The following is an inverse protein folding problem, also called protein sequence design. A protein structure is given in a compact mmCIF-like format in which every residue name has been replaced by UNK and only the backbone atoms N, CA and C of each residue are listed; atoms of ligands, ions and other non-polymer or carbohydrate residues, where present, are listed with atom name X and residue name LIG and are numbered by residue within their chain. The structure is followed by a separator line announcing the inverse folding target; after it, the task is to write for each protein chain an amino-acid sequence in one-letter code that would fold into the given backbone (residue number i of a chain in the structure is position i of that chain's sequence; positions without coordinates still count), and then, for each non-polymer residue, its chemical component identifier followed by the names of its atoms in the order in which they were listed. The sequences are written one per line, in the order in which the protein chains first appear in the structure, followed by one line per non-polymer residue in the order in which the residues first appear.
data_IF_210274125231
#
_entry.id   IF_210274125231
#
_cell.length_a   1.000
_cell.length_b   1.000
_cell.length_c   1.000
_cell.angle_alpha   90.00
_cell.angle_beta   90.00
_cell.angle_gamma   90.00
#
_symmetry.space_group_name_H-M   'P 1'
#
loop_
_entity.id
_entity.type
_entity.pdbx_description
1 polymer ?
#
# COMPACT_ATOMS: atom_id res chain seq x y z
N UNK A 1 4.59 -16.60 -3.70
CA UNK A 1 4.37 -15.54 -2.83
C UNK A 1 4.05 -14.38 -3.53
N UNK A 2 3.01 -13.88 -3.85
CA UNK A 2 2.48 -12.68 -4.09
C UNK A 2 1.91 -11.99 -2.93
N UNK A 3 2.35 -10.75 -3.09
CA UNK A 3 1.62 -9.50 -2.39
C UNK A 3 1.37 -8.22 -2.95
N UNK A 4 0.90 -7.94 -2.56
CA UNK A 4 0.73 -6.15 -3.39
C UNK A 4 0.06 -5.43 -2.43
N UNK A 5 0.48 -3.56 -2.02
CA UNK A 5 -0.38 -2.78 -1.62
C UNK A 5 -1.10 -1.93 -2.62
N UNK A 6 -2.83 -2.13 -2.20
CA UNK A 6 -3.29 -1.47 -3.09
C UNK A 6 -3.88 0.16 -2.62
N UNK A 7 -3.71 0.88 -3.04
CA UNK A 7 -3.82 2.34 -3.61
C UNK A 7 -5.23 2.61 -4.51
N UNK A 8 -6.47 3.60 -4.10
CA UNK A 8 -6.98 4.03 -4.76
C UNK A 8 -5.89 5.66 -5.01
N UNK A 9 -6.16 6.01 -6.10
CA UNK A 9 -5.03 7.20 -6.70
C UNK A 9 -6.15 8.02 -7.52
N UNK A 10 -6.21 9.35 -6.76
CA UNK A 10 -6.75 10.45 -7.67
C UNK A 10 -6.17 11.08 -8.32
N UNK A 11 -6.16 11.11 -9.66
CA UNK A 11 -5.10 12.17 -10.35
C UNK A 11 -5.88 13.47 -11.69
N UNK A 12 -5.06 14.34 -12.02
CA UNK A 12 -5.81 15.30 -12.76
C UNK A 12 -4.74 15.53 -13.64
N UNK A 13 -5.82 15.00 -15.19
CA UNK A 13 -4.78 15.71 -16.49
C UNK A 13 -4.85 17.13 -16.29
N UNK A 14 -3.32 17.81 -17.17
CA UNK A 14 -3.27 19.00 -16.71
C UNK A 14 -2.48 19.04 -18.13
N UNK A 15 -2.82 18.93 -19.54
CA UNK A 15 -2.45 19.25 -20.56
C UNK A 15 -1.88 20.26 -21.09
N UNK A 16 -0.68 20.65 -21.41
CA UNK A 16 0.28 21.27 -22.11
C UNK A 16 0.27 22.13 -22.90
N UNK A 17 -0.99 22.15 -23.89
CA UNK A 17 -1.48 23.04 -25.10
C UNK A 17 -2.74 23.36 -24.78
N UNK A 18 -3.42 24.35 -25.74
CA UNK A 18 -4.62 24.53 -25.55
C UNK A 18 -5.75 23.76 -25.73
N UNK A 19 -5.47 23.21 -25.01
CA UNK A 19 -6.60 21.43 -24.67
C UNK A 19 -7.55 21.45 -23.79
N UNK A 20 -8.93 21.29 -23.61
CA UNK A 20 -9.43 21.04 -22.31
C UNK A 20 -10.58 19.92 -22.27
N UNK A 21 -10.59 19.75 -21.40
CA UNK A 21 -10.13 18.19 -20.75
C UNK A 21 -11.86 18.28 -19.67
N UNK A 22 -12.84 17.48 -19.69
CA UNK A 22 -13.57 17.61 -18.69
C UNK A 22 -14.75 16.11 -18.91
N UNK A 23 -14.56 15.61 -17.60
CA UNK A 23 -13.60 15.52 -16.51
C UNK A 23 -12.30 16.01 -16.59
N UNK A 24 -11.44 16.26 -15.89
CA UNK A 24 -10.18 16.62 -15.33
C UNK A 24 -9.58 15.77 -14.60
N UNK A 25 -10.15 14.93 -13.52
CA UNK A 25 -9.73 14.28 -12.25
C UNK A 25 -10.44 12.76 -12.89
N UNK A 26 -9.66 11.76 -12.13
CA UNK A 26 -9.75 10.66 -12.48
C UNK A 26 -9.62 9.79 -11.51
N UNK A 27 -10.10 8.92 -10.99
CA UNK A 27 -9.85 8.02 -10.12
C UNK A 27 -9.22 6.80 -10.78
N UNK A 28 -8.42 6.04 -10.07
CA UNK A 28 -7.20 4.56 -10.60
C UNK A 28 -7.19 3.90 -9.17
N UNK A 29 -7.05 2.51 -9.60
CA UNK A 29 -6.61 1.70 -8.70
C UNK A 29 -5.14 1.62 -9.00
N UNK A 30 -3.71 1.96 -8.10
CA UNK A 30 -2.16 1.66 -7.97
C UNK A 30 -2.06 0.02 -7.45
N UNK A 31 -1.58 -0.75 -7.60
CA UNK A 31 -0.75 -1.79 -6.77
C UNK A 31 0.36 -1.45 -6.94
N UNK A 32 1.13 -1.55 -5.93
CA UNK A 32 2.80 -1.43 -5.61
C UNK A 32 3.15 -3.27 -4.65
N UNK A 33 3.66 -3.62 -5.71
CA UNK A 33 4.29 -5.31 -5.33
C UNK A 33 5.17 -4.65 -3.64
N UNK A 34 4.28 -6.19 -3.07
CA UNK A 34 5.22 -6.02 -1.57
C UNK A 34 6.98 -6.67 -1.59
N UNK A 35 7.90 -6.40 -1.18
CA UNK A 35 8.98 -6.73 -1.11
C UNK A 35 8.76 -7.81 -0.45
N UNK A 36 9.34 -9.31 -0.77
CA UNK A 36 9.53 -10.68 0.03
C UNK A 36 9.82 -10.23 1.87
N UNK A 37 9.73 -10.95 2.60
CA UNK A 37 9.48 -11.07 3.89
C UNK A 37 10.76 -10.83 4.11
N UNK A 38 11.44 -10.10 5.49
CA UNK A 38 13.03 -10.37 5.21
C UNK A 38 14.03 -9.59 4.31
N UNK A 39 13.58 -9.28 3.49
CA UNK A 39 14.22 -8.59 2.08
C UNK A 39 14.46 -7.27 2.81
N UNK A 40 15.20 -6.31 1.93
CA UNK A 40 15.37 -5.37 1.80
C UNK A 40 14.07 -4.52 1.47
N UNK A 41 13.45 -3.44 2.45
CA UNK A 41 12.00 -2.81 1.89
C UNK A 41 10.73 -3.80 2.36
N UNK A 42 11.01 -4.86 2.53
CA UNK A 42 9.83 -5.60 3.00
C UNK A 42 8.93 -4.69 4.22
N UNK A 43 9.90 -3.90 5.12
CA UNK A 43 9.03 -3.02 6.10
C UNK A 43 8.33 -1.84 5.61
N UNK A 44 7.63 -1.96 4.63
CA UNK A 44 7.21 -0.79 3.90
C UNK A 44 5.62 -0.34 4.26
N UNK A 45 5.21 -1.27 4.76
CA UNK A 45 3.53 -0.92 5.65
C UNK A 45 3.82 -0.36 7.05
N UNK A 46 5.08 -0.70 7.80
CA UNK A 46 5.68 -0.28 9.12
C UNK A 46 6.03 1.41 8.76
N UNK A 47 6.51 1.60 7.81
CA UNK A 47 7.10 2.79 7.58
C UNK A 47 5.97 3.74 7.30
N UNK A 48 5.21 3.24 6.22
CA UNK A 48 4.22 4.41 5.58
C UNK A 48 2.70 4.06 6.10
N UNK A 49 2.16 2.91 6.54
CA UNK A 49 0.77 3.14 7.36
C UNK A 49 0.59 3.21 8.70
N UNK A 50 -0.52 3.46 9.15
CA UNK A 50 -0.53 3.44 10.30
C UNK A 50 -2.26 2.99 10.49
N UNK A 51 -2.65 1.81 11.05
CA UNK A 51 -4.02 1.50 11.09
C UNK A 51 -5.03 1.47 10.14
N UNK A 52 -4.16 1.16 8.58
CA UNK A 52 -4.79 1.32 7.58
C UNK A 52 -4.77 2.37 7.04
N UNK A 53 -4.23 3.38 7.85
CA UNK A 53 -4.29 4.72 6.64
C UNK A 53 -2.75 5.20 6.41
N UNK A 54 -2.12 6.08 5.27
CA UNK A 54 -0.99 6.63 4.93
C UNK A 54 -0.22 7.42 6.41
N UNK A 55 0.64 7.25 6.84
CA UNK A 55 1.09 8.02 7.59
C UNK A 55 1.93 9.38 7.69
N UNK A 56 2.03 9.24 6.35
CA UNK A 56 2.33 10.84 5.87
C UNK A 56 1.41 10.85 4.17
N UNK A 57 0.29 11.65 4.31
CA UNK A 57 -0.47 11.16 3.00
C UNK A 57 0.09 12.88 2.29
N UNK A 58 1.22 13.45 2.28
CA UNK A 58 0.82 14.52 1.40
C UNK A 58 2.51 14.11 0.89
N UNK A 59 3.80 13.40 2.06
CA UNK A 59 4.74 13.10 1.35
C UNK A 59 4.45 11.75 -0.04
N UNK A 60 3.56 10.68 0.43
CA UNK A 60 2.98 9.81 -0.29
C UNK A 60 2.40 10.04 -1.72
N UNK A 61 1.89 11.44 -1.57
CA UNK A 61 1.12 11.98 -2.84
C UNK A 61 2.62 11.91 -4.14
N UNK A 62 3.23 12.92 -3.54
CA UNK A 62 4.10 13.51 -4.40
C UNK A 62 4.66 12.56 -4.87
N UNK A 63 5.82 11.83 -4.22
CA UNK A 63 5.91 9.99 -4.74
C UNK A 63 4.88 9.63 -6.03
N UNK A 64 4.22 9.21 -5.81
CA UNK A 64 3.29 8.82 -6.38
C UNK A 64 2.79 10.09 -7.76
N UNK A 65 2.94 11.30 -7.49
CA UNK A 65 2.88 11.81 -9.05
C UNK A 65 4.25 11.46 -9.84
N UNK A 66 5.38 11.54 -8.81
CA UNK A 66 6.11 11.70 -9.39
C UNK A 66 6.59 10.17 -10.16
N UNK A 67 6.14 9.20 -9.89
CA UNK A 67 6.12 7.54 -10.24
C UNK A 67 4.85 8.08 -11.85
N UNK A 68 3.38 8.48 -11.78
CA UNK A 68 2.47 8.35 -12.41
C UNK A 68 3.13 9.36 -13.34
N UNK A 69 3.44 10.04 -13.06
CA UNK A 69 4.43 11.35 -14.27
C UNK A 69 2.55 12.74 -14.69
N UNK A 70 1.86 12.67 -13.70
CA UNK A 70 0.85 13.29 -13.89
C UNK A 70 0.38 13.70 -12.15
N UNK A 71 -0.20 14.81 -12.18
CA UNK A 71 -0.48 15.51 -11.00
C UNK A 71 -1.12 15.20 -10.27
N UNK A 72 -1.38 14.16 -8.43
CA UNK A 72 -1.70 13.60 -8.16
C UNK A 72 -2.51 14.08 -6.87
N UNK A 73 -4.07 14.46 -6.56
CA UNK A 73 -4.74 14.66 -6.06
C UNK A 73 -4.93 14.50 -5.00
N UNK A 74 -4.86 13.17 -4.31
CA UNK A 74 -5.24 12.45 -3.23
C UNK A 74 -4.75 10.40 -3.52
N UNK A 75 -3.90 9.98 -2.82
CA UNK A 75 -3.78 8.86 -2.54
C UNK A 75 -4.76 8.04 -1.08
N UNK A 76 -5.41 6.95 -0.98
CA UNK A 76 -5.58 6.19 -0.47
C UNK A 76 -5.18 5.10 0.12
N UNK A 77 -4.88 4.23 0.93
CA UNK A 77 -4.47 2.71 1.02
C UNK A 77 -5.91 2.24 1.01
N UNK A 78 -5.85 1.39 0.39
CA UNK A 78 -7.54 0.46 0.42
C UNK A 78 -7.23 -1.28 0.80
N UNK A 79 -6.18 -2.26 0.53
CA UNK A 79 -6.06 -3.11 1.16
C UNK A 79 -4.14 -3.20 0.78
N UNK A 80 -4.15 -4.52 1.81
CA UNK A 80 -2.81 -5.36 1.27
C UNK A 80 -3.26 -6.52 0.67
N UNK A 81 -3.12 -6.80 -0.37
CA UNK A 81 -3.86 -8.27 -1.04
C UNK A 81 -2.51 -9.14 -1.22
N UNK A 82 -2.97 -10.40 -0.72
CA UNK A 82 -1.97 -11.51 -0.67
C UNK A 82 -1.97 -12.59 -0.64
N UNK A 83 -1.25 -13.64 -0.95
CA UNK A 83 -1.41 -15.15 -0.88
C UNK A 83 -1.17 -15.50 0.21
N UNK A 84 -1.80 -17.32 0.53
CA UNK A 84 -1.55 -17.27 2.00
C UNK A 84 0.19 -17.57 2.40
N UNK A 85 1.05 -18.22 1.30
CA UNK A 85 2.47 -18.31 1.96
C UNK A 85 3.07 -17.19 2.15
N UNK A 86 2.89 -15.89 1.37
CA UNK A 86 3.29 -14.76 1.79
C UNK A 86 3.11 -14.17 2.95
N UNK A 87 1.56 -14.09 3.49
CA UNK A 87 1.10 -14.25 4.65
C UNK A 87 1.69 -14.77 6.04
N UNK A 88 2.06 -16.00 5.60
CA UNK A 88 2.54 -16.79 6.84
C UNK A 88 3.77 -16.54 6.91
N UNK A 89 4.62 -16.16 5.83
CA UNK A 89 5.96 -15.76 5.54
C UNK A 89 6.08 -14.82 6.20
N UNK A 90 5.56 -13.51 6.27
CA UNK A 90 5.20 -12.28 7.04
C UNK A 90 5.02 -12.25 8.26
N UNK A 91 4.10 -13.17 8.77
CA UNK A 91 3.63 -13.39 10.20
C UNK A 91 5.00 -14.28 11.12
N UNK A 92 5.76 -15.25 10.16
CA UNK A 92 7.07 -15.98 10.93
C UNK A 92 7.78 -14.75 10.98
N UNK A 93 7.97 -13.68 10.13
CA UNK A 93 9.26 -12.80 10.10
C UNK A 93 9.31 -11.73 10.91
N UNK A 94 7.72 -11.49 11.47
CA UNK A 94 7.41 -10.28 12.05
C UNK A 94 7.18 -11.17 13.62
N UNK A 95 7.14 -12.23 13.98
CA UNK A 95 7.28 -12.96 15.15
C UNK A 95 8.68 -13.49 15.69
N UNK A 96 9.58 -13.30 14.47
CA UNK A 96 11.14 -13.50 14.53
C UNK A 96 11.14 -12.12 15.48
N UNK A 97 11.14 -10.70 15.72
CA UNK A 97 11.06 -9.53 16.21
C UNK A 97 10.36 -8.48 15.98
N UNK A 98 9.22 -9.02 17.55
CA UNK A 98 8.35 -7.91 17.70
C UNK A 98 9.21 -6.48 18.89
N UNK A 99 10.81 -6.15 19.07
CA UNK A 99 10.76 -5.18 19.40
C UNK A 99 10.34 -4.04 18.37
N UNK A 100 11.21 -3.97 16.84
CA UNK A 100 11.13 -2.67 16.54
C UNK A 100 9.64 -1.84 16.17
N UNK A 101 8.33 -3.45 16.42
CA UNK A 101 6.97 -2.88 16.41
C UNK A 101 6.49 -2.34 17.28
N UNK A 102 6.85 -2.38 18.46
CA UNK A 102 6.49 -2.10 19.91
C UNK A 102 4.82 -2.80 20.28
N UNK A 103 4.95 -4.25 20.13
CA UNK A 103 3.68 -4.84 20.31
C UNK A 103 3.98 -6.22 20.71
N UNK A 104 2.99 -6.56 21.50
CA UNK A 104 3.03 -7.80 22.24
C UNK A 104 2.71 -9.40 21.24
N UNK A 105 2.26 -8.54 20.24
CA UNK A 105 1.71 -9.62 19.62
C UNK A 105 1.86 -9.40 17.59
N UNK A 106 2.07 -10.52 17.11
CA UNK A 106 2.07 -10.41 15.21
C UNK A 106 0.83 -9.98 15.04
N UNK A 107 -0.47 -10.38 15.46
CA UNK A 107 -2.17 -10.07 15.09
C UNK A 107 -2.18 -8.65 15.85
N UNK A 108 -1.21 -8.00 16.75
CA UNK A 108 -1.59 -6.50 17.12
C UNK A 108 -0.39 -5.57 16.02
N UNK A 109 0.73 -5.92 15.44
CA UNK A 109 1.74 -5.91 14.64
C UNK A 109 0.83 -5.29 13.39
N UNK A 110 -0.07 -6.26 12.64
CA UNK A 110 -0.77 -6.70 11.56
C UNK A 110 -2.09 -5.41 11.75
N UNK A 111 -2.27 -5.35 12.75
CA UNK A 111 -3.82 -4.54 13.07
C UNK A 111 -3.02 -3.09 13.15
N UNK A 112 -1.78 -2.90 13.58
CA UNK A 112 -1.72 -1.94 14.14
C UNK A 112 -1.21 -0.80 13.14
N UNK A 113 -0.79 -1.45 11.57
CA UNK A 113 -0.11 -1.18 10.72
C UNK A 113 -1.54 -1.22 9.49
N UNK A 114 -1.45 -2.04 9.35
CA UNK A 114 -2.54 -2.67 8.08
C UNK A 114 -4.42 -2.27 8.25
N UNK A 115 -3.81 -2.30 9.59
CA UNK A 115 -6.05 -2.17 10.06
C UNK A 115 -6.54 -3.64 10.09
N UNK A 116 -7.74 -3.53 9.55
CA UNK A 116 -8.54 -4.83 8.92
C UNK A 116 -8.54 -5.04 7.91
N UNK A 117 -7.52 -4.18 6.70
CA UNK A 117 -7.78 -4.16 5.81
C UNK A 117 -6.42 -5.28 4.34
N UNK A 118 -6.28 -6.33 5.04
CA UNK A 118 -5.34 -7.46 4.40
C UNK A 118 -6.60 -8.31 3.96
N UNK A 119 -6.25 -8.42 2.72
CA UNK A 119 -7.07 -9.88 1.95
C UNK A 119 -6.16 -10.92 1.49
N UNK A 120 -6.50 -12.13 2.06
CA UNK A 120 -5.90 -13.01 1.68
C UNK A 120 -6.76 -13.61 0.38
N UNK A 121 -5.96 -13.24 -0.45
CA UNK A 121 -6.32 -14.01 -2.10
C UNK A 121 -6.25 -15.19 -2.04
N UNK A 122 -7.64 -16.58 -1.78
CA UNK A 122 -7.06 -17.70 -1.97
C UNK A 122 -7.26 -18.12 -3.47
N UNK A 123 -6.60 -19.34 -4.03
CA UNK A 123 -6.69 -19.93 -4.99
C UNK A 123 -8.27 -19.64 -5.96
N UNK A 124 -8.12 -19.22 -7.18
CA UNK A 124 -9.76 -18.70 -7.16
C UNK A 124 -10.04 -17.07 -6.97
N UNK A 125 -9.99 -15.65 -8.23
CA UNK A 125 -10.72 -15.43 -9.69
C UNK A 125 -9.70 -15.45 -10.00
N UNK A 126 -9.44 -16.03 -11.39
CA UNK A 126 -9.32 -15.79 -12.87
C UNK A 126 -10.08 -15.08 -13.62
#
# INVERSE_FOLDING_TARGET
MDAAYVFAVRFRLDPSRDVRVEPRVFETTLRRPADPPGEPGWLFFRDNLWRGDLADPESFRDLTSEALGVPVESVEFRAFETDREYDDALREEIAADLAPFKADSVSEVVSKYLGSSVEVVGPEDT
#
